data_IF_044992846686
#
_entry.id   IF_044992846686
#
_cell.length_a   1.000
_cell.length_b   1.000
_cell.length_c   1.000
_cell.angle_alpha   90.00
_cell.angle_beta   90.00
_cell.angle_gamma   90.00
#
_symmetry.space_group_name_H-M   'P 1'
#
loop_
_entity.id
_entity.type
_entity.pdbx_description
1 polymer ?
#
# COMPACT_ATOMS: atom_id res chain seq x y z
N UNK A 1 15.47 5.92 52.37
CA UNK A 1 13.89 6.17 53.16
C UNK A 1 12.84 6.99 51.68
N UNK A 2 12.77 6.32 50.92
CA UNK A 2 11.94 7.18 50.08
C UNK A 2 10.95 7.12 49.69
N UNK A 3 10.40 7.99 49.90
CA UNK A 3 8.98 8.87 49.31
C UNK A 3 8.00 7.97 48.03
N UNK A 4 6.97 7.32 48.08
CA UNK A 4 6.06 7.06 47.19
C UNK A 4 5.89 7.97 46.22
N UNK A 5 5.86 8.28 45.43
CA UNK A 5 4.87 9.01 44.04
C UNK A 5 3.88 8.55 43.97
N UNK A 6 2.69 9.62 44.98
CA UNK A 6 1.61 9.68 44.39
C UNK A 6 0.77 9.73 43.08
N UNK A 7 0.61 9.29 41.94
CA UNK A 7 0.32 9.23 40.88
C UNK A 7 -1.40 9.68 40.33
N UNK A 8 -1.90 9.87 41.49
CA UNK A 8 -3.39 10.27 41.70
C UNK A 8 -3.62 11.66 40.88
N UNK A 9 -2.59 12.23 40.68
CA UNK A 9 -3.65 13.82 40.25
C UNK A 9 -2.88 14.41 38.76
N UNK A 10 -2.71 13.40 37.92
CA UNK A 10 -2.50 13.44 36.53
C UNK A 10 -4.19 13.82 35.55
N UNK A 11 -5.10 13.54 36.40
CA UNK A 11 -6.42 13.44 35.64
C UNK A 11 -6.54 15.04 34.81
N UNK A 12 -6.39 16.07 35.86
CA UNK A 12 -6.97 17.40 35.97
C UNK A 12 -5.81 18.46 34.89
N UNK A 13 -5.06 18.22 33.89
CA UNK A 13 -4.34 19.12 33.72
C UNK A 13 -4.53 19.32 31.80
N UNK A 14 -5.46 18.65 31.25
CA UNK A 14 -5.80 18.95 30.12
C UNK A 14 -7.43 19.07 30.55
N UNK A 15 -7.78 20.39 30.24
CA UNK A 15 -9.26 21.19 30.00
C UNK A 15 -9.59 21.25 28.73
N UNK A 16 -9.76 19.31 28.06
CA UNK A 16 -10.34 19.35 26.29
C UNK A 16 -11.87 19.60 27.23
N UNK A 17 -12.77 20.53 27.13
CA UNK A 17 -14.14 20.44 27.44
C UNK A 17 -14.62 18.96 26.27
N UNK A 18 -15.48 18.28 26.77
CA UNK A 18 -16.16 17.35 26.24
C UNK A 18 -16.94 17.93 24.77
N UNK A 19 -15.67 17.52 23.73
CA UNK A 19 -16.79 18.47 22.44
C UNK A 19 -18.42 17.72 22.86
N UNK A 20 -19.24 18.37 22.23
CA UNK A 20 -20.55 18.00 22.35
C UNK A 20 -20.58 17.11 21.67
N UNK A 21 -21.19 16.11 22.52
CA UNK A 21 -21.97 14.50 22.13
C UNK A 21 -21.62 14.20 21.07
N UNK A 22 -20.15 13.72 20.31
CA UNK A 22 -20.12 12.59 19.08
C UNK A 22 -21.42 11.85 18.99
N UNK A 23 -22.15 12.31 17.60
CA UNK A 23 -22.76 11.19 17.42
C UNK A 23 -21.94 10.16 16.91
N UNK A 24 -21.82 9.14 17.21
CA UNK A 24 -21.84 7.79 16.44
C UNK A 24 -21.92 7.66 15.44
N UNK A 25 -21.70 8.28 13.78
CA UNK A 25 -22.44 7.86 12.64
C UNK A 25 -22.16 6.28 12.26
N UNK A 26 -23.16 5.60 11.41
CA UNK A 26 -23.37 4.64 11.16
C UNK A 26 -22.39 4.15 10.88
N UNK A 27 -21.48 4.51 10.57
CA UNK A 27 -20.44 3.78 9.60
C UNK A 27 -19.20 3.77 10.86
N UNK A 28 -18.80 4.58 11.99
CA UNK A 28 -18.39 3.80 13.57
C UNK A 28 -18.82 2.86 14.02
N UNK A 29 -20.13 2.88 13.86
CA UNK A 29 -20.59 1.52 14.63
C UNK A 29 -20.49 0.08 13.96
N UNK A 30 -19.90 -0.10 12.89
CA UNK A 30 -19.96 -0.98 11.47
C UNK A 30 -18.12 -1.51 11.50
N UNK A 31 -17.30 -0.51 11.97
CA UNK A 31 -16.04 -0.75 12.14
C UNK A 31 -15.45 -0.99 10.77
N UNK A 32 -14.93 -1.61 10.52
CA UNK A 32 -14.12 -1.85 9.43
C UNK A 32 -14.94 -2.55 8.72
N UNK A 33 -16.08 -3.41 8.76
CA UNK A 33 -16.54 -4.48 8.00
C UNK A 33 -17.78 -3.65 7.61
N UNK A 34 -18.21 -2.31 8.04
CA UNK A 34 -19.11 -1.22 7.89
C UNK A 34 -18.82 -0.75 5.90
N UNK A 35 -17.35 -1.26 5.90
CA UNK A 35 -17.07 -0.38 4.59
C UNK A 35 -17.25 -1.07 3.70
N UNK A 36 -17.19 -2.35 3.99
CA UNK A 36 -17.01 -3.91 3.22
C UNK A 36 -18.29 -4.03 2.85
N UNK A 37 -19.67 -3.74 3.46
CA UNK A 37 -20.79 -3.86 3.67
C UNK A 37 -21.46 -2.64 2.79
N UNK A 38 -21.25 -1.26 3.08
CA UNK A 38 -21.42 -0.02 1.51
C UNK A 38 -21.10 -0.45 0.24
N UNK A 39 -19.50 -1.20 0.24
CA UNK A 39 -19.09 -1.21 -0.95
C UNK A 39 -19.98 -2.56 -2.07
N UNK A 40 -20.28 -3.75 -0.99
CA UNK A 40 -20.68 -4.63 -1.56
C UNK A 40 -22.63 -4.82 -1.86
N UNK A 41 -23.21 -3.49 -1.09
CA UNK A 41 -24.38 -2.87 -1.77
C UNK A 41 -24.23 -1.91 -3.24
N UNK A 42 -23.15 -1.33 -2.85
CA UNK A 42 -23.31 -0.72 -4.30
C UNK A 42 -22.61 -1.64 -5.59
N UNK A 43 -21.73 -2.58 -5.38
CA UNK A 43 -21.89 -3.36 -6.40
C UNK A 43 -23.07 -4.29 -7.10
N UNK A 44 -24.24 -4.37 -5.81
CA UNK A 44 -25.25 -5.25 -6.20
C UNK A 44 -26.38 -4.05 -7.19
N UNK A 45 -26.46 -2.43 -6.29
CA UNK A 45 -27.24 -1.49 -7.08
C UNK A 45 -26.97 -0.84 -8.47
N UNK A 46 -25.69 -0.87 -8.68
CA UNK A 46 -25.54 -0.32 -10.15
C UNK A 46 -25.69 -1.40 -11.06
N UNK A 47 -25.18 -2.76 -11.09
CA UNK A 47 -25.65 -3.87 -12.34
C UNK A 47 -27.38 -4.11 -12.40
N UNK A 48 -27.51 -3.59 -11.23
CA UNK A 48 -29.55 -3.88 -11.47
C UNK A 48 -29.83 -2.94 -12.12
N UNK A 49 -29.47 -1.75 -11.50
CA UNK A 49 -30.37 -0.36 -12.48
C UNK A 49 -30.04 -0.21 -13.89
N UNK A 50 -28.87 -1.11 -14.55
CA UNK A 50 -28.13 -1.51 -15.88
C UNK A 50 -29.39 -2.28 -16.31
N UNK A 51 -29.35 -3.66 -15.33
CA UNK A 51 -30.46 -5.10 -16.36
C UNK A 51 -31.67 -3.61 -16.63
N UNK A 52 -32.52 -3.37 -15.53
CA UNK A 52 -33.92 -2.83 -15.72
C UNK A 52 -34.03 -1.93 -16.87
N UNK A 53 -32.64 -0.76 -17.07
CA UNK A 53 -32.60 0.21 -17.88
C UNK A 53 -32.44 -0.47 -19.39
N UNK A 54 -31.99 -1.64 -19.98
CA UNK A 54 -31.83 -2.59 -21.13
C UNK A 54 -33.02 -3.03 -21.12
N UNK A 55 -34.03 -3.34 -20.28
CA UNK A 55 -35.40 -4.36 -20.31
C UNK A 55 -36.10 -3.15 -20.74
N UNK A 56 -36.43 -1.80 -20.27
CA UNK A 56 -36.45 -0.36 -21.11
C UNK A 56 -36.88 -0.62 -22.53
N UNK A 57 -35.44 -0.21 -22.84
CA UNK A 57 -35.00 0.02 -23.90
C UNK A 57 -35.55 -0.78 -24.69
N UNK A 58 -35.42 -2.29 -24.69
CA UNK A 58 -35.79 -3.35 -25.59
C UNK A 58 -37.11 -3.07 -25.84
N UNK A 59 -38.09 -2.89 -25.02
CA UNK A 59 -39.24 -2.41 -24.81
C UNK A 59 -39.54 -1.71 -25.71
N UNK A 60 -38.95 -0.38 -25.49
CA UNK A 60 -39.23 0.81 -26.11
C UNK A 60 -39.00 0.48 -27.61
N UNK A 61 -38.16 -0.27 -28.13
CA UNK A 61 -37.18 -0.22 -29.62
C UNK A 61 -38.69 -1.13 -30.25
N UNK A 62 -38.70 -2.33 -29.63
CA UNK A 62 -39.78 -3.39 -29.98
C UNK A 62 -41.07 -2.68 -30.37
N UNK A 63 -41.50 -1.53 -30.97
CA UNK A 63 -42.62 -0.61 -30.93
C UNK A 63 -43.74 -1.45 -31.54
N UNK A 64 -43.38 -2.67 -31.84
CA UNK A 64 -44.48 -3.49 -33.32
C UNK A 64 -44.86 -4.73 -32.66
N UNK A 65 -44.41 -4.99 -31.41
CA UNK A 65 -45.59 -5.84 -30.35
C UNK A 65 -46.77 -5.60 -30.32
N UNK A 66 -47.83 -6.29 -30.67
CA UNK A 66 -49.37 -5.99 -30.52
C UNK A 66 -49.51 -5.76 -29.13
N UNK A 67 -50.54 -5.03 -28.72
CA UNK A 67 -50.82 -4.51 -27.32
C UNK A 67 -51.41 -4.88 -25.79
N UNK A 68 -51.12 -6.31 -26.35
CA UNK A 68 -51.37 -7.08 -24.82
C UNK A 68 -50.30 -6.82 -23.77
N UNK A 69 -50.95 -5.63 -22.98
CA UNK A 69 -50.07 -5.46 -22.03
C UNK A 69 -49.29 -6.65 -21.34
N UNK A 70 -49.72 -8.08 -20.75
CA UNK A 70 -49.53 -9.46 -20.24
C UNK A 70 -47.79 -9.78 -21.10
N UNK A 71 -47.87 -9.36 -22.22
CA UNK A 71 -46.46 -10.01 -22.82
C UNK A 71 -44.96 -9.23 -22.76
N UNK A 72 -45.79 -8.21 -22.64
CA UNK A 72 -44.90 -6.59 -22.41
C UNK A 72 -44.18 -6.88 -21.24
N UNK A 73 -45.13 -7.29 -19.94
CA UNK A 73 -44.49 -7.10 -18.71
C UNK A 73 -43.88 -8.59 -18.31
N UNK A 74 -44.15 -9.46 -19.21
CA UNK A 74 -43.04 -10.89 -19.03
C UNK A 74 -41.79 -10.72 -20.04
N UNK A 75 -41.76 -9.81 -20.77
CA UNK A 75 -40.19 -9.37 -21.63
C UNK A 75 -39.46 -8.63 -20.44
N UNK A 76 -40.20 -7.64 -19.72
CA UNK A 76 -39.48 -6.92 -18.85
C UNK A 76 -39.02 -7.21 -17.89
N UNK A 77 -40.10 -8.68 -17.22
CA UNK A 77 -39.37 -9.52 -16.23
C UNK A 77 -38.35 -10.46 -16.38
N UNK A 78 -38.23 -10.76 -17.81
CA UNK A 78 -37.45 -11.72 -18.38
C UNK A 78 -35.95 -11.10 -18.53
N UNK A 79 -35.99 -9.72 -19.06
CA UNK A 79 -34.98 -9.00 -19.41
C UNK A 79 -34.38 -8.91 -18.04
N UNK A 80 -34.54 -8.88 -16.86
CA UNK A 80 -34.39 -8.14 -15.50
C UNK A 80 -33.54 -9.63 -15.02
N UNK A 81 -34.18 -10.53 -14.73
CA UNK A 81 -33.85 -12.15 -14.76
C UNK A 81 -32.08 -12.29 -15.35
N UNK A 82 -32.74 -11.88 -16.85
CA UNK A 82 -31.31 -12.24 -17.69
C UNK A 82 -29.99 -11.60 -17.30
N UNK A 83 -30.62 -10.01 -17.32
CA UNK A 83 -29.45 -9.24 -16.75
C UNK A 83 -28.85 -8.98 -15.75
N UNK A 84 -29.49 -9.18 -14.64
CA UNK A 84 -29.11 -9.97 -13.09
C UNK A 84 -28.53 -11.01 -13.05
N UNK A 85 -28.99 -12.45 -13.76
CA UNK A 85 -27.30 -13.25 -14.17
C UNK A 85 -26.27 -12.63 -14.94
N UNK A 86 -26.19 -12.09 -16.03
CA UNK A 86 -25.31 -12.18 -16.79
C UNK A 86 -23.95 -11.00 -15.84
N UNK A 87 -25.17 -9.84 -14.88
CA UNK A 87 -24.20 -9.14 -14.57
C UNK A 87 -23.63 -9.26 -12.81
N UNK A 88 -24.50 -10.19 -12.59
CA UNK A 88 -24.10 -10.84 -11.02
C UNK A 88 -23.67 -12.07 -11.02
N UNK A 89 -23.69 -12.81 -11.99
CA UNK A 89 -22.61 -13.89 -12.61
C UNK A 89 -21.34 -13.41 -13.16
N UNK A 90 -21.22 -12.29 -13.95
CA UNK A 90 -20.20 -12.02 -14.39
C UNK A 90 -19.31 -11.03 -13.21
N UNK A 91 -20.42 -10.61 -12.39
CA UNK A 91 -19.09 -9.34 -11.08
C UNK A 91 -18.77 -10.64 -10.59
N UNK A 92 -19.01 -11.66 -9.90
CA UNK A 92 -18.94 -12.78 -8.72
C UNK A 92 -17.77 -13.60 -9.81
N UNK A 93 -17.62 -13.68 -10.40
CA UNK A 93 -16.53 -14.50 -11.76
C UNK A 93 -15.21 -13.61 -11.44
N UNK A 94 -15.70 -12.15 -11.88
CA UNK A 94 -14.84 -11.31 -11.87
C UNK A 94 -13.82 -11.22 -10.42
N UNK A 95 -15.11 -11.05 -9.33
CA UNK A 95 -14.56 -10.84 -8.10
C UNK A 95 -13.55 -12.37 -7.72
N UNK A 96 -13.85 -13.17 -7.78
CA UNK A 96 -13.64 -14.57 -7.60
C UNK A 96 -12.16 -14.22 -8.56
N UNK A 97 -12.31 -14.10 -10.00
CA UNK A 97 -10.79 -14.26 -11.14
C UNK A 97 -9.84 -13.04 -10.55
N UNK A 98 -10.55 -12.11 -10.01
CA UNK A 98 -9.63 -10.91 -10.00
C UNK A 98 -8.84 -10.96 -8.30
N UNK A 99 -9.81 -11.65 -7.65
CA UNK A 99 -8.88 -12.29 -6.44
C UNK A 99 -7.61 -12.93 -6.19
N UNK A 100 -7.59 -13.89 -7.16
CA UNK A 100 -6.81 -14.86 -7.32
C UNK A 100 -5.80 -14.34 -8.31
N UNK A 101 -6.07 -13.51 -9.15
CA UNK A 101 -4.78 -12.98 -10.13
C UNK A 101 -3.87 -11.69 -8.69
N UNK A 102 -4.95 -11.11 -8.91
CA UNK A 102 -4.83 -10.11 -7.83
C UNK A 102 -4.42 -10.10 -6.19
N UNK A 103 -4.59 -11.38 -5.85
CA UNK A 103 -3.60 -11.69 -4.45
C UNK A 103 -1.99 -12.29 -5.06
N UNK A 104 -1.86 -12.45 -5.47
CA UNK A 104 -0.41 -12.73 -6.14
C UNK A 104 0.90 -11.65 -6.98
N UNK A 105 -0.35 -11.01 -7.59
CA UNK A 105 0.52 -9.60 -7.56
C UNK A 105 0.46 -8.57 -7.09
N UNK A 106 -0.65 -8.31 -6.36
CA UNK A 106 -0.56 -6.33 -5.58
C UNK A 106 -0.43 -6.89 -4.12
N UNK A 107 -0.62 -8.49 -3.62
CA UNK A 107 0.01 -8.86 -2.46
C UNK A 107 1.84 -8.49 -1.97
N UNK A 108 2.59 -8.89 -3.25
CA UNK A 108 3.78 -8.65 -3.28
C UNK A 108 4.19 -7.19 -3.29
N UNK A 109 3.21 -6.04 -3.72
CA UNK A 109 3.91 -4.67 -4.11
C UNK A 109 3.05 -4.04 -2.99
N UNK A 110 1.97 -4.35 -1.90
CA UNK A 110 1.67 -3.58 -0.78
C UNK A 110 2.28 -3.88 -0.02
N UNK A 111 2.50 -5.60 0.62
CA UNK A 111 3.00 -6.33 1.76
C UNK A 111 4.05 -7.07 1.30
N UNK A 112 4.94 -6.41 0.89
CA UNK A 112 6.43 -7.12 0.59
C UNK A 112 6.65 -8.33 2.19
N UNK A 113 5.93 -9.00 2.45
CA UNK A 113 6.26 -10.05 3.88
C UNK A 113 7.04 -8.99 4.72
N UNK A 114 6.55 -8.30 5.55
CA UNK A 114 6.04 -7.59 6.46
C UNK A 114 5.85 -9.00 7.73
N UNK A 115 7.20 -9.72 8.05
CA UNK A 115 7.46 -10.59 9.08
C UNK A 115 6.47 -9.00 10.34
N UNK A 116 6.15 -9.58 11.10
CA UNK A 116 5.59 -8.82 12.13
C UNK A 116 6.67 -8.52 13.25
N UNK A 117 7.33 -7.43 13.00
CA UNK A 117 8.73 -6.83 13.69
C UNK A 117 8.08 -6.06 14.49
N UNK A 118 8.49 -6.35 15.44
CA UNK A 118 8.51 -5.18 16.75
C UNK A 118 7.71 -3.82 16.65
N UNK A 119 6.69 -3.63 16.94
CA UNK A 119 5.69 -2.31 17.14
C UNK A 119 6.29 -1.49 16.74
N UNK A 120 6.94 -0.26 15.83
CA UNK A 120 7.32 1.12 16.54
C UNK A 120 6.35 1.89 16.44
N UNK A 121 5.11 1.29 17.54
CA UNK A 121 4.21 1.89 17.51
C UNK A 121 3.47 3.19 17.84
N UNK A 122 4.69 3.51 18.79
CA UNK A 122 4.61 5.01 19.64
C UNK A 122 5.24 5.95 18.56
N UNK A 123 6.51 4.85 17.37
CA UNK A 123 7.07 5.98 16.40
C UNK A 123 5.95 6.28 14.93
N UNK A 124 5.32 5.36 15.18
CA UNK A 124 4.63 5.34 13.79
C UNK A 124 3.39 6.13 14.46
N UNK A 125 3.14 6.48 15.86
CA UNK A 125 2.07 7.62 15.89
C UNK A 125 2.88 8.86 15.92
N UNK A 126 3.80 8.88 16.01
CA UNK A 126 4.39 10.49 16.16
C UNK A 126 4.49 10.73 14.51
N UNK A 127 4.81 9.78 13.78
CA UNK A 127 4.37 10.18 12.04
C UNK A 127 3.22 10.61 11.92
N UNK A 128 2.49 10.21 11.88
CA UNK A 128 0.60 9.99 11.87
C UNK A 128 0.76 11.12 12.09
N UNK A 129 0.99 11.76 13.50
CA UNK A 129 1.05 12.89 14.14
C UNK A 129 1.34 14.13 13.28
N UNK A 130 1.99 13.97 12.45
CA UNK A 130 3.12 14.86 11.21
C UNK A 130 4.48 15.07 12.47
N UNK A 131 4.71 14.45 13.64
CA UNK A 131 5.95 14.70 14.69
C UNK A 131 6.89 14.16 13.72
N UNK A 132 7.49 14.07 12.59
CA UNK A 132 8.24 13.40 12.12
C UNK A 132 10.22 13.65 12.67
N UNK A 133 10.12 14.73 13.90
CA UNK A 133 11.40 14.67 14.04
C UNK A 133 11.30 14.52 15.46
N UNK A 134 10.28 14.43 16.28
CA UNK A 134 9.73 13.60 17.18
C UNK A 134 10.34 11.82 17.15
N UNK A 135 10.01 11.29 16.05
CA UNK A 135 9.40 10.14 15.31
C UNK A 135 11.26 9.49 15.47
N UNK A 136 11.84 10.42 13.99
CA UNK A 136 13.68 10.62 14.14
C UNK A 136 14.00 10.29 15.30
N UNK A 137 14.20 10.98 16.56
CA UNK A 137 14.93 11.39 17.38
C UNK A 137 14.69 9.58 18.74
N UNK A 138 13.55 9.43 18.49
CA UNK A 138 12.57 8.10 18.82
C UNK A 138 13.47 6.83 18.13
N UNK A 139 13.70 6.65 17.29
CA UNK A 139 14.34 6.10 16.12
C UNK A 139 15.96 5.81 16.27
N UNK A 140 16.19 7.17 16.60
CA UNK A 140 18.18 7.04 16.95
C UNK A 140 18.32 6.97 18.18
N UNK A 141 17.26 7.16 19.31
CA UNK A 141 17.12 6.37 20.84
C UNK A 141 17.60 4.80 20.73
N UNK A 142 16.33 4.37 20.01
CA UNK A 142 16.44 2.97 19.96
C UNK A 142 17.87 2.40 19.00
N UNK A 143 17.87 3.03 18.20
CA UNK A 143 19.63 2.51 17.29
C UNK A 143 20.67 2.25 18.23
N UNK A 144 20.58 3.35 18.99
CA UNK A 144 21.36 3.09 19.87
C UNK A 144 21.69 2.44 21.27
N UNK A 145 20.18 1.52 21.56
CA UNK A 145 19.95 1.12 22.77
C UNK A 145 20.57 -0.40 21.81
N UNK A 146 20.29 -0.66 20.16
CA UNK A 146 20.21 -1.61 19.72
C UNK A 146 20.88 -1.94 18.80
N UNK A 147 22.73 -1.30 18.77
CA UNK A 147 23.40 -1.09 17.70
C UNK A 147 23.11 -2.33 16.02
N UNK A 148 22.65 -3.71 17.05
CA UNK A 148 22.76 -4.33 15.76
C UNK A 148 21.10 -4.51 15.05
N UNK A 149 20.42 -3.94 15.00
CA UNK A 149 19.09 -3.87 14.87
C UNK A 149 18.97 -3.04 13.79
N UNK A 150 19.25 -3.54 12.27
CA UNK A 150 18.88 -2.84 11.39
C UNK A 150 18.02 -2.35 10.76
N UNK A 151 16.66 -2.97 11.59
CA UNK A 151 15.37 -2.74 11.50
C UNK A 151 14.82 -1.41 11.48
N UNK A 152 15.36 -1.00 12.84
CA UNK A 152 15.07 0.55 13.37
C UNK A 152 15.48 1.48 12.30
N UNK A 153 17.26 1.47 11.54
CA UNK A 153 17.65 2.04 11.12
C UNK A 153 16.91 2.22 9.70
N UNK A 154 16.69 1.07 8.97
CA UNK A 154 15.81 1.00 7.81
C UNK A 154 14.64 1.81 7.93
N UNK A 155 14.22 1.95 8.84
CA UNK A 155 12.79 2.65 9.15
C UNK A 155 13.18 4.07 9.39
N UNK A 156 14.28 4.49 10.09
CA UNK A 156 14.75 5.81 9.89
C UNK A 156 15.07 6.14 8.84
N UNK A 157 15.73 5.13 7.96
CA UNK A 157 16.06 5.76 6.74
C UNK A 157 15.07 6.19 5.38
N UNK A 158 13.62 5.50 5.69
CA UNK A 158 12.84 5.24 4.70
C UNK A 158 11.76 6.62 5.37
N UNK A 159 11.95 7.17 6.62
CA UNK A 159 11.39 8.06 7.07
C UNK A 159 12.15 9.77 6.54
N UNK A 160 13.56 9.46 6.44
CA UNK A 160 14.24 10.35 5.97
C UNK A 160 14.18 10.55 4.53
N UNK A 161 13.59 9.48 3.77
CA UNK A 161 13.54 9.03 2.22
C UNK A 161 11.96 10.07 1.94
N UNK A 162 10.99 9.87 2.96
CA UNK A 162 9.68 10.75 2.75
C UNK A 162 9.75 11.96 3.40
N UNK A 163 10.14 12.48 3.93
CA UNK A 163 10.85 13.88 4.21
C UNK A 163 11.67 14.81 3.25
N UNK A 164 11.83 14.16 1.90
CA UNK A 164 13.57 14.83 1.18
C UNK A 164 14.38 15.02 1.95
N UNK A 165 15.15 14.19 2.94
CA UNK A 165 16.31 14.58 2.87
C UNK A 165 16.72 13.08 2.63
N UNK A 166 17.54 13.36 1.94
CA UNK A 166 17.84 11.95 0.62
C UNK A 166 19.24 11.58 1.38
N UNK A 167 20.60 12.49 1.94
CA UNK A 167 21.63 12.59 2.07
C UNK A 167 21.41 11.48 3.57
N UNK A 168 20.45 12.06 4.37
CA UNK A 168 20.74 10.93 5.96
C UNK A 168 20.02 10.00 5.23
N UNK A 169 18.96 9.72 4.42
CA UNK A 169 18.36 8.02 4.27
C UNK A 169 19.46 7.34 3.34
N UNK A 170 20.24 8.81 2.76
CA UNK A 170 21.35 7.39 1.80
C UNK A 170 22.62 6.75 3.10
N UNK A 171 22.98 8.06 4.21
CA UNK A 171 23.76 7.52 4.65
C UNK A 171 23.52 6.18 5.79
N UNK A 172 22.05 6.23 6.45
CA UNK A 172 21.45 5.20 6.77
C UNK A 172 21.38 3.97 5.89
N UNK A 173 20.70 4.19 5.02
CA UNK A 173 20.92 2.81 4.05
C UNK A 173 22.29 1.97 3.62
N UNK A 174 23.52 2.93 3.59
CA UNK A 174 24.85 2.43 2.95
C UNK A 174 25.49 2.04 4.66
N UNK A 175 24.55 2.31 5.72
CA UNK A 175 25.16 2.17 7.44
C UNK A 175 24.91 0.91 7.07
N UNK A 176 23.21 0.65 7.36
CA UNK A 176 22.64 -1.24 7.23
C UNK A 176 23.56 -2.22 5.93
N UNK A 177 23.69 -1.57 5.04
CA UNK A 177 24.39 -2.20 3.89
C UNK A 177 25.91 -2.80 4.98
N UNK A 178 26.57 -2.11 5.34
CA UNK A 178 28.10 -2.02 5.72
C UNK A 178 27.88 -3.04 7.24
N UNK A 179 26.91 -2.72 7.47
CA UNK A 179 26.86 -3.99 8.98
C UNK A 179 25.84 -5.03 8.91
N UNK A 180 25.39 -5.60 7.29
CA UNK A 180 24.34 -6.37 7.37
C UNK A 180 25.04 -7.88 7.71
N UNK A 181 25.03 -8.04 8.92
CA UNK A 181 25.04 -9.62 9.04
C UNK A 181 24.10 -11.36 8.18
N UNK A 182 22.97 -10.82 7.07
CA UNK A 182 22.34 -11.61 6.80
C UNK A 182 21.94 -10.82 5.18
N UNK A 183 22.38 -11.91 4.05
CA UNK A 183 22.39 -11.30 2.29
C UNK A 183 21.25 -10.60 2.34
N UNK A 184 19.88 -10.78 2.98
CA UNK A 184 18.76 -10.21 3.09
C UNK A 184 18.79 -8.46 3.05
N UNK A 185 19.71 -8.34 4.16
CA UNK A 185 19.71 -6.89 4.74
C UNK A 185 20.64 -6.38 4.04
N UNK A 186 21.16 -6.71 3.32
CA UNK A 186 22.92 -6.20 2.56
C UNK A 186 21.47 -5.63 1.10
N UNK A 187 21.41 -6.71 0.60
CA UNK A 187 20.27 -6.54 -0.96
C UNK A 187 19.25 -5.42 -0.68
N UNK A 188 18.41 -5.71 0.90
CA UNK A 188 17.04 -4.59 0.88
C UNK A 188 17.35 -3.79 1.12
N UNK A 189 19.26 -2.79 1.74
CA UNK A 189 19.14 -1.56 1.85
C UNK A 189 19.92 -1.47 0.54
N UNK A 190 20.83 -2.07 -0.58
CA UNK A 190 20.60 -1.97 -1.53
C UNK A 190 19.93 -1.04 -2.71
N UNK A 191 18.93 -2.25 -2.68
CA UNK A 191 17.77 -1.71 -3.44
C UNK A 191 17.13 -0.75 -3.08
N UNK A 192 16.61 -0.53 -1.62
CA UNK A 192 16.57 1.01 -1.68
C UNK A 192 17.33 2.52 -1.74
N UNK A 193 18.80 1.75 -2.04
CA UNK A 193 19.73 2.99 -2.53
C UNK A 193 19.72 3.04 -3.66
N UNK A 194 19.16 2.08 -4.64
CA UNK A 194 18.52 2.34 -5.63
C UNK A 194 17.94 3.04 -6.18
N UNK A 195 17.03 2.56 -5.58
CA UNK A 195 15.72 3.52 -5.46
C UNK A 195 15.32 5.09 -5.53
N UNK A 196 16.17 5.31 -4.07
CA UNK A 196 16.70 6.76 -3.99
C UNK A 196 17.10 7.19 -4.50
N UNK A 197 18.46 6.73 -4.91
CA UNK A 197 19.32 7.20 -6.11
C UNK A 197 18.27 7.73 -7.32
N UNK A 198 17.29 6.93 -7.96
CA UNK A 198 16.99 7.42 -8.96
C UNK A 198 15.71 8.74 -9.03
N UNK A 199 15.66 8.81 -7.29
CA UNK A 199 14.54 9.54 -7.33
C UNK A 199 15.62 11.22 -6.89
N UNK A 200 16.71 10.61 -6.76
CA UNK A 200 17.49 11.92 -5.82
C UNK A 200 18.47 12.76 -7.21
N UNK A 201 18.05 14.00 -7.60
CA UNK A 201 19.13 14.69 -9.02
C UNK A 201 20.08 14.48 -8.76
N UNK A 202 21.10 14.35 -10.30
CA UNK A 202 22.23 14.01 -9.64
C UNK A 202 22.81 13.03 -9.23
N UNK A 203 22.68 12.00 -8.66
CA UNK A 203 22.80 11.04 -7.92
C UNK A 203 22.05 9.72 -8.67
N UNK A 204 22.07 9.14 -9.90
CA UNK A 204 21.62 8.63 -10.66
C UNK A 204 22.82 7.56 -11.17
N UNK A 205 24.22 8.16 -10.96
CA UNK A 205 24.82 7.05 -11.32
C UNK A 205 25.26 5.85 -10.63
N UNK A 206 25.28 6.66 -9.11
CA UNK A 206 25.32 5.62 -8.20
C UNK A 206 24.36 4.78 -8.02
N UNK A 207 22.98 4.82 -8.49
CA UNK A 207 22.25 3.53 -8.62
C UNK A 207 22.52 2.68 -9.60
N UNK A 208 23.66 2.54 -10.76
CA UNK A 208 24.10 2.14 -11.47
C UNK A 208 25.34 1.03 -10.68
N UNK A 209 26.41 1.63 -10.17
CA UNK A 209 27.45 1.46 -9.42
C UNK A 209 26.73 0.65 -8.41
N UNK A 210 25.81 0.63 -7.53
CA UNK A 210 24.87 -0.37 -6.44
C UNK A 210 24.03 -1.53 -7.60
N UNK A 211 23.87 -1.15 -8.61
CA UNK A 211 23.48 -2.72 -9.13
C UNK A 211 24.71 -3.45 -9.29
N UNK A 212 25.40 -2.71 -9.97
CA UNK A 212 26.60 -3.22 -10.42
C UNK A 212 27.83 -4.07 -9.41
N UNK A 213 27.93 -3.39 -8.08
CA UNK A 213 27.94 -4.26 -6.89
C UNK A 213 27.09 -5.38 -6.38
N UNK A 214 26.20 -5.63 -6.82
CA UNK A 214 25.13 -6.45 -6.31
C UNK A 214 25.32 -7.83 -7.20
N UNK A 215 25.88 -7.00 -8.71
CA UNK A 215 26.15 -8.66 -9.81
C UNK A 215 27.61 -8.91 -9.15
N UNK A 216 28.28 -8.44 -8.80
CA UNK A 216 29.48 -8.57 -8.32
C UNK A 216 29.51 -9.44 -7.03
N UNK A 217 28.63 -9.00 -6.23
CA UNK A 217 28.77 -9.51 -4.20
C UNK A 217 27.81 -10.57 -4.76
N UNK A 218 27.14 -11.00 -5.43
CA UNK A 218 26.38 -12.13 -5.48
C UNK A 218 26.12 -13.07 -6.93
N UNK A 219 27.11 -13.31 -7.17
CA UNK A 219 27.68 -14.36 -8.66
C UNK A 219 26.65 -15.62 -8.72
N UNK A 220 26.47 -16.17 -9.43
CA UNK A 220 25.27 -17.36 -9.91
C UNK A 220 23.74 -17.01 -9.10
N UNK A 221 23.34 -16.41 -8.41
CA UNK A 221 22.37 -15.53 -7.84
C UNK A 221 21.18 -15.03 -8.96
N UNK A 222 19.82 -15.48 -8.20
CA UNK A 222 18.76 -14.95 -8.86
C UNK A 222 19.06 -13.63 -8.33
N UNK A 223 19.45 -12.92 -7.38
CA UNK A 223 20.12 -11.25 -7.59
C UNK A 223 20.42 -10.80 -8.55
N UNK A 224 22.14 -11.64 -9.12
CA UNK A 224 22.17 -10.83 -10.36
C UNK A 224 21.92 -11.02 -11.37
N UNK A 225 20.98 -12.26 -11.67
CA UNK A 225 20.30 -12.04 -12.84
C UNK A 225 19.46 -10.67 -12.92
N UNK A 226 18.62 -10.19 -11.75
CA UNK A 226 17.98 -9.40 -12.12
C UNK A 226 18.85 -7.90 -11.74
N UNK A 227 19.52 -7.66 -11.09
CA UNK A 227 20.02 -6.74 -11.43
C UNK A 227 21.19 -6.69 -12.81
N UNK A 228 21.23 -7.80 -13.33
CA UNK A 228 21.68 -7.39 -14.85
C UNK A 228 20.70 -6.46 -15.55
N UNK A 229 19.35 -7.13 -15.50
CA UNK A 229 18.30 -7.44 -16.28
C UNK A 229 18.17 -5.61 -15.78
N UNK A 230 17.81 -5.01 -14.56
CA UNK A 230 17.67 -4.12 -14.17
C UNK A 230 18.64 -2.77 -14.90
N UNK A 231 19.99 -3.05 -14.62
CA UNK A 231 21.12 -2.23 -15.15
C UNK A 231 20.92 -2.23 -16.49
N UNK A 232 21.09 -3.20 -17.48
CA UNK A 232 20.72 -2.99 -18.85
C UNK A 232 19.49 -2.13 -19.58
N UNK A 233 18.27 -2.39 -18.70
CA UNK A 233 17.07 -1.36 -18.59
C UNK A 233 17.29 0.40 -18.94
N UNK A 234 18.38 0.37 -17.56
CA UNK A 234 18.61 1.43 -16.87
C UNK A 234 19.69 2.42 -17.82
N UNK A 235 20.59 1.39 -18.39
CA UNK A 235 21.63 2.05 -19.51
C UNK A 235 20.95 2.31 -20.60
N UNK A 236 19.42 1.54 -21.42
CA UNK A 236 19.13 1.99 -22.20
C UNK A 236 18.30 3.20 -21.75
N UNK A 237 17.29 3.35 -21.65
CA UNK A 237 16.48 4.36 -21.23
C UNK A 237 17.43 5.41 -20.74
N UNK A 238 18.87 5.92 -20.14
CA UNK A 238 19.51 7.07 -19.93
C UNK A 238 20.70 6.89 -21.18
N UNK A 239 20.99 6.13 -22.20
CA UNK A 239 22.13 6.48 -23.03
C UNK A 239 21.77 6.14 -24.33
N UNK A 240 20.75 6.17 -24.91
CA UNK A 240 20.12 5.78 -25.90
C UNK A 240 20.90 5.76 -27.19
N UNK A 241 21.92 6.96 -27.30
CA UNK A 241 22.57 6.88 -28.53
C UNK A 241 24.08 6.00 -28.04
N UNK A 242 23.96 5.26 -26.93
CA UNK A 242 25.55 5.11 -27.00
C UNK A 242 25.40 3.21 -27.16
N UNK A 243 24.18 2.80 -27.72
CA UNK A 243 23.70 1.25 -28.02
C UNK A 243 23.10 1.06 -29.72
N UNK A 244 23.53 2.24 -30.23
CA UNK A 244 23.36 2.03 -31.81
C UNK A 244 24.29 1.89 -32.22
#
# INVERSE_FOLDING_TARGET
MTKPLDLRHSSDLVGIKPDAEYRRTLSDRMGAEGSDLFRAFNYCLIPTAAGILIGVAWVVVKRRLPPSHTLAFIYIALGAIVGAMIFGGGSLLFVLGFSRGAGEGIGSFLHPQAEYQRGYSREDSLVARGDVDGALKSFATIAEAEPDNVDVRLRAAELHRKNSSFEESAALYRYVRSHATRPRDDVHASLRLIDLYLIWPENEGRSMRELKRLIDKYPGTEIEKRSRVALASLKRERFPEAMT
#
